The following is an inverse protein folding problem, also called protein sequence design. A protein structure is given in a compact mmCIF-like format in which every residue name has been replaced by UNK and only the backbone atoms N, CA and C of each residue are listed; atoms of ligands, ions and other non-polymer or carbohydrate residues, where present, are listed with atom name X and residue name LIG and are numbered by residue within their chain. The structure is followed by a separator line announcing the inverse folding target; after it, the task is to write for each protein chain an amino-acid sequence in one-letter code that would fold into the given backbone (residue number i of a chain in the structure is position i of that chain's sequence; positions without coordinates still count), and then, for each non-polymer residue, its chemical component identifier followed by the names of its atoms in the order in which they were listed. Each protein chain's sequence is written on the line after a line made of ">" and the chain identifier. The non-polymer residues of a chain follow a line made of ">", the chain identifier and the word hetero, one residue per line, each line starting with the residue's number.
data_IF_455942800721
#
_entry.id   IF_455942800721
#
_cell.length_a   1.000
_cell.length_b   1.000
_cell.length_c   1.000
_cell.angle_alpha   90.00
_cell.angle_beta   90.00
_cell.angle_gamma   90.00
#
_symmetry.space_group_name_H-M   'P 1'
#
loop_
_entity.id
_entity.type
_entity.pdbx_description
1 polymer ?
#
# COMPACT_ATOMS: atom_id res chain seq x y z
N UNK A 1 4.98 -24.55 -8.56
CA UNK A 1 4.08 -24.54 -9.76
C UNK A 1 4.41 -23.56 -10.40
N UNK A 2 5.48 -23.29 -11.92
CA UNK A 2 5.57 -22.57 -12.32
C UNK A 2 4.15 -22.14 -13.62
N UNK A 3 3.98 -20.61 -12.73
CA UNK A 3 2.45 -19.98 -13.95
C UNK A 3 3.13 -20.00 -15.35
N UNK A 4 2.01 -20.63 -16.20
CA UNK A 4 2.65 -19.86 -17.23
C UNK A 4 2.65 -18.79 -17.76
N UNK A 5 3.28 -17.88 -17.90
CA UNK A 5 3.29 -16.21 -18.01
C UNK A 5 2.94 -16.25 -19.73
N UNK A 6 3.59 -17.29 -20.63
CA UNK A 6 3.02 -16.68 -21.66
C UNK A 6 1.59 -16.52 -22.32
N UNK A 7 0.92 -17.85 -21.64
CA UNK A 7 -0.48 -17.81 -21.64
C UNK A 7 -1.30 -16.62 -20.91
N UNK A 8 -0.45 -16.13 -19.84
CA UNK A 8 -1.07 -14.98 -18.97
C UNK A 8 -1.22 -13.56 -20.01
N UNK A 9 0.03 -13.30 -20.77
CA UNK A 9 0.14 -12.14 -21.21
C UNK A 9 -0.62 -12.36 -22.84
N UNK A 10 -0.77 -13.19 -23.02
CA UNK A 10 -1.62 -13.27 -24.32
C UNK A 10 -3.01 -13.17 -23.45
N UNK A 11 -3.84 -13.92 -22.44
CA UNK A 11 -5.01 -13.55 -22.21
C UNK A 11 -5.09 -11.92 -21.83
N UNK A 12 -4.02 -11.19 -21.31
CA UNK A 12 -4.13 -9.66 -21.08
C UNK A 12 -4.24 -8.84 -22.37
N UNK A 13 -3.26 -9.16 -23.60
CA UNK A 13 -3.76 -8.29 -24.45
C UNK A 13 -5.01 -8.70 -25.02
N UNK A 14 -5.61 -9.83 -25.11
CA UNK A 14 -6.81 -9.91 -25.07
C UNK A 14 -8.14 -9.29 -24.90
N UNK A 15 -7.92 -9.07 -23.42
CA UNK A 15 -8.72 -8.47 -22.57
C UNK A 15 -8.67 -6.89 -22.32
N UNK A 16 -7.36 -6.41 -22.86
CA UNK A 16 -7.30 -5.06 -23.35
C UNK A 16 -7.95 -4.63 -24.65
N UNK A 17 -7.88 -5.34 -25.37
CA UNK A 17 -8.41 -5.00 -26.69
C UNK A 17 -10.07 -5.25 -26.47
N UNK A 18 -10.36 -6.13 -25.77
CA UNK A 18 -11.80 -5.64 -25.50
C UNK A 18 -12.30 -4.79 -24.75
N UNK A 19 -11.69 -4.35 -23.52
CA UNK A 19 -11.78 -3.25 -22.86
C UNK A 19 -11.22 -1.84 -22.36
N UNK A 20 -10.73 -1.60 -23.96
CA UNK A 20 -9.55 -0.36 -23.74
C UNK A 20 -10.62 0.69 -24.11
N UNK A 21 -11.97 0.74 -24.16
CA UNK A 21 -13.08 2.07 -24.06
C UNK A 21 -14.01 2.00 -23.14
N UNK A 22 -14.24 0.74 -22.44
CA UNK A 22 -15.00 0.43 -21.45
C UNK A 22 -14.07 1.27 -20.14
N UNK A 23 -13.23 1.67 -19.46
CA UNK A 23 -12.63 1.92 -18.18
C UNK A 23 -11.69 2.89 -18.23
N UNK A 24 -12.01 4.05 -18.39
CA UNK A 24 -10.83 5.31 -18.56
C UNK A 24 -10.82 5.83 -17.21
N UNK A 25 -10.28 6.55 -17.11
CA UNK A 25 -10.14 7.30 -15.51
C UNK A 25 -11.26 7.81 -14.90
N UNK A 26 -11.98 8.77 -15.92
CA UNK A 26 -13.30 9.27 -14.77
C UNK A 26 -14.00 8.40 -14.60
N UNK A 27 -14.62 6.96 -15.28
CA UNK A 27 -14.78 6.21 -14.39
C UNK A 27 -14.29 5.55 -13.32
N UNK A 28 -13.07 5.73 -12.73
CA UNK A 28 -12.60 5.46 -11.30
C UNK A 28 -12.82 6.87 -10.61
N UNK A 29 -13.00 8.00 -11.27
CA UNK A 29 -13.33 9.23 -10.18
C UNK A 29 -14.41 8.75 -9.46
N UNK A 30 -15.58 8.65 -10.69
CA UNK A 30 -16.63 8.97 -10.21
C UNK A 30 -17.02 7.59 -9.40
N UNK A 31 -16.41 6.35 -9.22
CA UNK A 31 -16.81 4.99 -8.55
C UNK A 31 -16.67 5.09 -7.40
N UNK A 32 -14.89 5.50 -7.62
CA UNK A 32 -14.29 5.41 -6.58
C UNK A 32 -13.66 6.33 -5.39
N UNK A 33 -13.01 7.87 -6.20
CA UNK A 33 -11.90 8.40 -5.80
C UNK A 33 -13.44 9.41 -5.11
N UNK A 34 -14.37 10.05 -5.42
CA UNK A 34 -15.75 10.89 -5.15
C UNK A 34 -16.14 10.50 -4.68
N UNK A 35 -16.58 8.77 -4.65
CA UNK A 35 -17.48 8.19 -3.31
C UNK A 35 -16.97 8.24 -1.91
N UNK A 36 -15.54 8.32 -1.72
CA UNK A 36 -14.60 7.87 -0.68
C UNK A 36 -14.37 6.85 -0.48
N UNK A 37 -14.85 5.97 -1.47
CA UNK A 37 -14.07 4.60 -1.40
C UNK A 37 -12.65 4.06 -1.55
N UNK A 38 -12.12 5.44 -2.00
CA UNK A 38 -10.76 5.18 -2.56
C UNK A 38 -9.60 4.83 -1.06
N UNK A 39 -8.74 3.65 -1.21
CA UNK A 39 -7.47 3.57 -0.11
C UNK A 39 -6.63 4.18 -0.57
N UNK A 40 -6.42 5.38 -1.11
CA UNK A 40 -5.15 5.78 -1.06
C UNK A 40 -3.77 5.37 -1.39
N UNK A 41 -3.87 3.94 -2.00
CA UNK A 41 -2.62 3.25 -2.61
C UNK A 41 -1.95 3.52 -3.76
N UNK A 42 -2.48 4.78 -4.47
CA UNK A 42 -1.30 5.48 -5.23
C UNK A 42 -1.52 4.21 -6.66
N UNK A 43 -1.64 3.08 -6.98
CA UNK A 43 -1.57 2.39 -8.18
C UNK A 43 -1.86 2.82 -9.84
N UNK A 44 -3.40 3.65 -9.32
CA UNK A 44 -3.94 3.78 -10.82
C UNK A 44 -3.00 5.41 -10.97
N UNK A 45 -2.29 5.97 -10.44
CA UNK A 45 -1.52 6.95 -10.54
C UNK A 45 0.30 5.78 -11.22
N UNK A 46 1.01 5.40 -10.39
CA UNK A 46 2.00 4.41 -10.87
C UNK A 46 1.91 3.55 -11.91
N UNK A 47 0.75 3.06 -12.38
CA UNK A 47 0.50 2.10 -13.17
C UNK A 47 0.40 2.73 -14.29
N UNK A 48 -0.62 4.11 -14.42
CA UNK A 48 -0.94 4.70 -15.55
C UNK A 48 0.42 4.63 -16.58
N UNK A 49 -0.19 3.75 -18.01
CA UNK A 49 1.33 3.61 -19.00
C UNK A 49 1.40 5.11 -20.06
N UNK A 50 0.56 6.03 -19.63
CA UNK A 50 0.84 7.19 -20.50
C UNK A 50 1.22 8.38 -19.32
N UNK A 51 1.59 8.17 -18.45
CA UNK A 51 2.23 9.03 -17.10
C UNK A 51 0.85 10.10 -17.20
N UNK A 52 -0.49 10.16 -17.69
CA UNK A 52 -1.99 11.00 -17.29
C UNK A 52 -2.07 11.44 -16.10
N UNK A 53 -1.95 10.43 -14.85
CA UNK A 53 -2.35 10.85 -13.27
C UNK A 53 -1.38 11.41 -12.78
N UNK A 54 -1.54 12.09 -12.11
CA UNK A 54 -0.55 12.56 -10.56
C UNK A 54 -1.05 12.65 -9.61
N UNK A 55 -0.59 12.01 -8.75
CA UNK A 55 -0.83 11.79 -7.28
C UNK A 55 -0.59 12.78 -6.45
N UNK A 56 -1.32 13.62 -5.36
CA UNK A 56 -0.78 14.61 -4.44
C UNK A 56 -1.57 14.72 -3.07
N UNK A 57 -1.02 14.88 -2.12
CA UNK A 57 -1.13 15.03 -0.59
C UNK A 57 -2.40 16.07 -0.47
N UNK A 58 -3.35 16.39 -0.48
CA UNK A 58 -4.25 17.62 -0.10
C UNK A 58 -4.65 17.51 0.95
N UNK A 59 -5.00 18.51 1.65
CA UNK A 59 -5.08 18.22 3.12
C UNK A 59 -5.26 16.50 3.72
N UNK A 60 -4.28 16.40 3.76
CA UNK A 60 -3.15 14.90 4.06
C UNK A 60 -4.19 13.96 3.58
N UNK A 61 -4.87 13.93 2.47
CA UNK A 61 -5.39 12.82 1.40
C UNK A 61 -4.78 12.73 0.39
N UNK A 62 -4.26 11.49 0.23
CA UNK A 62 -3.72 11.15 -1.28
C UNK A 62 -4.43 11.14 -2.47
N UNK A 63 -4.61 11.99 -3.50
CA UNK A 63 -6.08 12.09 -4.24
C UNK A 63 -4.76 12.13 -5.66
N UNK A 64 -5.54 10.91 -6.30
CA UNK A 64 -5.06 10.69 -7.75
C UNK A 64 -6.03 11.68 -8.67
N UNK A 65 -5.59 12.51 -9.54
CA UNK A 65 -5.87 13.38 -10.27
C UNK A 65 -5.49 12.96 -11.75
N UNK A 66 -6.02 13.53 -12.93
CA UNK A 66 -5.83 13.39 -14.19
C UNK A 66 -5.46 15.00 -15.01
N UNK A 67 -4.15 14.79 -14.81
CA UNK A 67 -3.49 16.13 -15.64
C UNK A 67 -2.86 16.28 -16.95
N UNK A 68 -2.82 14.43 -17.57
CA UNK A 68 -2.57 14.30 -19.14
C UNK A 68 -3.34 14.14 -19.75
N UNK A 69 -3.05 13.53 -21.29
CA UNK A 69 -3.92 13.21 -22.08
C UNK A 69 -4.13 11.50 -21.51
N UNK A 70 -5.63 10.78 -20.92
CA UNK A 70 -6.15 9.42 -20.76
C UNK A 70 -5.97 8.98 -22.37
N UNK A 71 -5.21 7.58 -21.99
CA UNK A 71 -5.42 6.84 -23.27
C UNK A 71 -6.85 5.78 -23.35
N UNK A 72 -7.51 5.70 -22.20
CA UNK A 72 -8.80 5.24 -21.83
C UNK A 72 -8.44 3.11 -21.87
N UNK A 73 -7.50 3.47 -21.70
CA UNK A 73 -7.18 1.70 -21.89
C UNK A 73 -7.68 0.89 -20.76
N UNK A 74 -8.19 1.63 -19.61
CA UNK A 74 -8.71 0.95 -18.22
C UNK A 74 -7.35 0.34 -17.11
N UNK A 75 -6.46 0.61 -17.28
CA UNK A 75 -5.10 -0.21 -16.17
C UNK A 75 -5.67 0.05 -14.97
N UNK A 76 -5.96 1.80 -14.56
CA UNK A 76 -5.88 2.45 -13.44
C UNK A 76 -7.36 1.72 -12.07
N UNK A 77 -8.42 1.54 -13.39
CA UNK A 77 -9.79 1.30 -12.96
C UNK A 77 -9.45 -0.34 -13.00
N UNK A 78 -8.95 -1.14 -13.60
CA UNK A 78 -8.55 -2.76 -13.19
C UNK A 78 -7.07 -2.68 -12.31
N UNK A 79 -6.66 -2.14 -11.95
CA UNK A 79 -5.57 -2.14 -11.02
C UNK A 79 -5.88 -1.84 -9.53
N UNK A 80 -6.85 -1.27 -9.31
CA UNK A 80 -8.02 -0.86 -8.01
C UNK A 80 -8.73 -1.64 -7.38
N UNK A 81 -8.10 -1.87 -6.34
CA UNK A 81 -8.27 -2.75 -4.85
C UNK A 81 -9.44 -2.42 -4.56
N UNK A 82 -10.62 -1.75 -5.40
CA UNK A 82 -12.22 -1.11 -4.64
C UNK A 82 -13.25 -1.71 -5.95
N UNK A 83 -12.38 -1.89 -6.86
CA UNK A 83 -13.16 -2.20 -8.41
C UNK A 83 -13.81 -3.46 -8.20
N UNK A 84 -12.76 -4.64 -8.34
CA UNK A 84 -13.81 -6.01 -8.70
C UNK A 84 -12.27 -6.55 -7.42
N UNK A 85 -12.91 -7.93 -7.10
CA UNK A 85 -11.55 -8.81 -6.59
C UNK A 85 -11.24 -9.79 -7.57
N UNK A 86 -9.65 -10.29 -7.54
CA UNK A 86 -9.06 -10.95 -8.58
C UNK A 86 -9.86 -12.32 -8.09
N UNK A 87 -9.78 -12.75 -6.79
CA UNK A 87 -10.67 -13.89 -6.21
C UNK A 87 -11.42 -13.75 -4.88
N UNK A 88 -12.19 -14.66 -5.40
CA UNK A 88 -13.81 -14.37 -4.79
C UNK A 88 -13.53 -15.20 -3.31
N UNK A 89 -12.34 -15.15 -2.80
CA UNK A 89 -12.06 -16.03 -1.54
C UNK A 89 -11.48 -14.82 -0.29
N UNK A 90 -12.44 -14.78 0.61
CA UNK A 90 -11.99 -13.85 1.73
C UNK A 90 -11.07 -14.23 2.77
N UNK A 91 -11.22 -15.90 2.77
CA UNK A 91 -10.25 -16.54 3.82
C UNK A 91 -9.72 -17.66 2.89
N UNK A 92 -8.03 -17.10 2.59
CA UNK A 92 -7.33 -18.40 1.74
C UNK A 92 -7.03 -18.99 2.53
N UNK A 93 -6.16 -20.63 1.98
CA UNK A 93 -5.34 -21.74 2.46
C UNK A 93 -4.33 -20.57 3.10
N UNK A 94 -4.25 -21.25 4.11
CA UNK A 94 -2.74 -21.37 4.58
C UNK A 94 -1.60 -22.19 5.13
N UNK A 95 -0.31 -22.17 4.79
CA UNK A 95 0.20 -23.47 5.35
C UNK A 95 0.75 -23.65 6.84
N UNK A 96 0.77 -22.30 7.65
CA UNK A 96 1.23 -22.36 9.02
C UNK A 96 0.48 -21.14 9.88
N UNK A 97 0.54 -21.02 11.06
CA UNK A 97 0.04 -20.19 12.00
C UNK A 97 1.37 -19.99 13.02
N UNK A 98 1.95 -18.66 13.42
CA UNK A 98 3.04 -18.46 14.41
C UNK A 98 2.54 -17.91 15.21
N UNK A 99 3.22 -17.28 16.07
CA UNK A 99 2.81 -15.96 17.27
C UNK A 99 4.72 -15.83 17.17
N UNK A 100 4.76 -14.53 16.93
CA UNK A 100 6.34 -13.98 16.46
C UNK A 100 6.62 -13.15 17.38
N UNK A 101 7.70 -12.97 18.36
CA UNK A 101 8.21 -11.56 18.96
C UNK A 101 9.50 -11.47 18.31
N UNK A 102 9.94 -10.21 18.07
CA UNK A 102 11.64 -9.63 17.52
C UNK A 102 11.96 -9.53 18.97
N UNK A 103 13.26 -10.37 19.25
CA UNK A 103 14.33 -9.69 20.44
C UNK A 103 15.33 -8.67 20.53
N UNK A 104 15.36 -7.95 19.52
CA UNK A 104 15.84 -6.96 18.71
C UNK A 104 14.75 -5.58 19.49
N UNK A 105 15.66 -4.79 20.39
CA UNK A 105 15.26 -3.68 20.98
C UNK A 105 15.48 -2.51 19.66
N UNK A 106 14.16 -2.13 19.84
CA UNK A 106 13.55 -0.98 18.10
C UNK A 106 12.30 -0.48 18.39
N UNK A 107 11.60 0.56 18.04
CA UNK A 107 9.97 0.74 17.99
C UNK A 107 9.37 -0.56 17.58
N UNK A 108 8.31 -0.57 17.90
CA UNK A 108 6.83 -1.29 17.09
C UNK A 108 5.76 -1.17 18.04
N UNK A 109 4.83 -1.59 17.55
CA UNK A 109 3.32 -1.59 18.05
C UNK A 109 2.74 -2.76 19.17
N UNK A 110 3.55 -3.92 18.49
CA UNK A 110 3.24 -5.13 19.49
C UNK A 110 4.49 -6.32 19.01
N UNK A 111 4.22 -7.45 18.67
CA UNK A 111 5.87 -8.28 18.43
C UNK A 111 7.32 -7.92 18.05
N UNK A 112 6.59 -7.50 17.32
CA UNK A 112 8.23 -6.45 15.79
C UNK A 112 8.38 -7.37 14.77
N UNK A 113 7.34 -8.24 14.54
CA UNK A 113 7.61 -9.49 14.08
C UNK A 113 8.19 -9.40 12.16
N UNK A 114 7.32 -8.13 12.09
CA UNK A 114 7.37 -7.57 10.28
C UNK A 114 8.78 -6.68 10.00
N UNK A 115 8.88 -5.95 11.42
CA UNK A 115 9.93 -5.35 11.09
C UNK A 115 11.81 -6.33 11.06
N UNK A 116 11.41 -7.22 11.88
CA UNK A 116 12.24 -8.20 12.56
C UNK A 116 12.41 -9.17 10.76
N UNK A 117 11.81 -9.73 10.19
CA UNK A 117 11.63 -10.26 8.90
C UNK A 117 12.00 -9.62 7.87
N UNK A 118 11.81 -8.14 8.04
CA UNK A 118 12.50 -7.21 6.76
C UNK A 118 14.24 -7.02 6.82
N UNK A 119 14.30 -6.89 7.94
CA UNK A 119 15.96 -6.82 8.76
C UNK A 119 16.69 -7.79 8.21
N UNK A 120 16.40 -9.04 8.36
CA UNK A 120 16.76 -10.22 7.76
C UNK A 120 16.77 -10.82 6.48
N UNK A 121 16.02 -10.16 5.89
CA UNK A 121 15.57 -10.23 4.31
C UNK A 121 16.69 -9.29 3.83
N UNK A 122 16.23 -8.05 4.08
CA UNK A 122 17.59 -6.84 3.84
C UNK A 122 18.76 -7.38 3.85
N UNK A 123 19.52 -7.87 5.21
CA UNK A 123 20.78 -8.21 6.21
C UNK A 123 20.92 -9.56 4.86
N UNK A 124 20.37 -9.96 4.50
CA UNK A 124 20.57 -11.37 3.61
C UNK A 124 20.29 -11.26 1.89
N UNK A 125 20.38 -9.85 1.84
CA UNK A 125 20.21 -9.24 0.16
C UNK A 125 19.03 -10.44 -0.03
N UNK A 126 17.83 -10.96 -0.29
CA UNK A 126 16.75 -11.66 -0.53
C UNK A 126 16.24 -10.60 -1.15
N UNK A 127 16.14 -9.33 -0.83
CA UNK A 127 15.51 -7.95 -0.96
C UNK A 127 16.44 -6.77 -1.27
N UNK A 128 16.44 -6.37 -2.38
CA UNK A 128 17.17 -5.06 -2.41
C UNK A 128 16.53 -3.56 -1.64
N UNK A 129 15.24 -3.40 -1.08
CA UNK A 129 14.52 -2.43 -0.37
C UNK A 129 13.29 -3.05 -0.44
N UNK A 130 12.55 -2.17 0.46
CA UNK A 130 11.58 -2.99 1.07
C UNK A 130 10.34 -1.72 1.27
N UNK A 131 9.22 -1.54 1.07
CA UNK A 131 8.38 -0.11 0.89
C UNK A 131 7.73 -0.69 2.36
N UNK A 132 7.68 0.81 3.38
CA UNK A 132 7.04 0.52 4.53
C UNK A 132 6.33 2.05 4.66
N UNK A 133 5.47 2.24 5.74
CA UNK A 133 4.87 3.25 5.91
C UNK A 133 5.86 3.68 7.50
N UNK A 134 6.04 5.22 7.15
CA UNK A 134 6.86 5.60 8.08
C UNK A 134 5.59 7.14 8.57
N UNK A 135 6.72 7.81 9.54
CA UNK A 135 6.02 9.64 9.48
C UNK A 135 6.79 10.65 8.66
N UNK A 136 6.02 11.44 8.02
CA UNK A 136 6.36 12.34 6.92
C UNK A 136 6.74 13.43 8.04
N UNK A 137 6.77 14.44 7.49
CA UNK A 137 7.16 15.97 8.57
C UNK A 137 6.24 16.29 8.93
N UNK A 138 5.23 16.27 8.94
CA UNK A 138 4.03 16.24 9.65
C UNK A 138 3.73 15.24 10.72
N UNK A 139 3.32 16.21 12.50
CA UNK A 139 2.67 14.54 13.11
C UNK A 139 1.64 13.55 12.47
N UNK A 140 2.27 12.44 12.63
CA UNK A 140 0.85 11.58 12.38
C UNK A 140 0.97 11.61 11.44
N UNK A 141 1.08 12.44 10.07
CA UNK A 141 0.94 12.27 8.76
C UNK A 141 1.69 11.12 8.23
N UNK A 142 1.30 9.95 7.76
CA UNK A 142 1.83 8.81 6.73
C UNK A 142 2.71 9.24 5.25
N UNK A 143 3.92 8.89 5.31
CA UNK A 143 3.99 9.35 4.45
C UNK A 143 5.19 7.22 3.97
N UNK A 144 4.85 6.78 2.64
CA UNK A 144 5.39 5.66 2.30
C UNK A 144 6.79 6.15 1.62
N UNK A 145 7.82 5.30 1.68
CA UNK A 145 9.23 5.40 2.34
C UNK A 145 9.42 3.95 1.69
N UNK A 146 10.53 3.74 0.46
CA UNK A 146 11.34 3.16 0.12
C UNK A 146 12.37 2.68 0.87
N UNK A 147 12.95 1.43 1.86
CA UNK A 147 13.97 1.62 2.52
C UNK A 147 15.05 0.59 1.71
N UNK A 148 16.14 0.92 1.54
CA UNK A 148 17.64 -0.20 1.10
C UNK A 148 18.40 -0.50 2.66
N UNK A 149 18.46 -0.19 3.73
CA UNK A 149 18.57 -0.49 4.91
C UNK A 149 17.99 -0.27 5.73
N UNK A 150 18.67 -1.33 6.82
CA UNK A 150 18.19 -1.98 8.65
C UNK A 150 17.89 -0.29 9.18
N UNK A 151 18.97 0.60 9.04
CA UNK A 151 19.03 2.03 10.05
C UNK A 151 17.38 2.26 9.52
N UNK A 152 16.93 2.84 8.23
CA UNK A 152 16.05 3.42 7.75
C UNK A 152 15.03 2.67 7.94
N UNK A 153 14.64 1.33 7.99
CA UNK A 153 13.75 0.61 8.67
C UNK A 153 13.42 0.65 9.75
N UNK A 154 14.29 0.45 10.29
CA UNK A 154 14.00 0.34 12.30
C UNK A 154 13.08 2.25 12.68
N UNK A 155 13.17 3.26 11.62
CA UNK A 155 13.14 3.97 11.62
C UNK A 155 11.01 4.33 11.56
N UNK A 156 10.80 2.81 11.03
CA UNK A 156 9.60 3.06 10.38
C UNK A 156 8.77 2.42 11.37
N UNK A 157 9.23 1.88 12.76
CA UNK A 157 8.49 0.89 13.96
C UNK A 157 7.34 1.35 14.05
N UNK A 158 6.18 1.02 14.38
CA UNK A 158 4.85 1.58 14.79
C UNK A 158 3.94 1.39 13.69
N UNK A 159 2.22 1.45 14.40
CA UNK A 159 1.31 2.06 12.97
C UNK A 159 1.11 2.77 12.79
N UNK A 160 0.63 3.40 12.04
CA UNK A 160 -0.05 4.50 10.79
C UNK A 160 -1.46 4.00 11.08
N UNK A 161 -2.58 4.39 11.41
CA UNK A 161 -3.84 4.68 10.92
C UNK A 161 -4.83 5.35 10.25
N UNK A 162 -3.68 6.14 9.20
CA UNK A 162 -3.91 6.54 8.07
C UNK A 162 -3.28 6.00 6.56
N UNK A 163 -3.82 6.22 5.58
CA UNK A 163 -3.62 5.61 4.80
C UNK A 163 -2.24 6.35 3.83
N UNK A 164 -1.55 5.31 2.97
CA UNK A 164 -0.58 6.01 2.66
C UNK A 164 -0.68 5.33 1.32
N UNK A 165 0.75 5.91 -0.08
CA UNK A 165 0.62 5.54 -1.39
C UNK A 165 1.96 4.91 -1.59
N UNK A 166 1.17 3.38 -0.69
CA UNK A 166 2.40 1.83 -0.47
C UNK A 166 2.74 2.08 -2.21
N UNK A 167 1.80 1.43 -2.65
CA UNK A 167 1.96 0.97 -4.14
C UNK A 167 2.44 1.50 -5.04
N UNK A 168 2.15 2.83 -5.01
CA UNK A 168 2.98 3.89 -5.61
C UNK A 168 4.58 3.63 -5.40
N UNK A 169 4.65 3.91 -4.61
CA UNK A 169 6.24 3.86 -3.84
C UNK A 169 7.07 2.38 -4.49
N UNK A 170 6.35 1.26 -4.25
CA UNK A 170 6.33 -0.50 -4.99
C UNK A 170 6.66 0.08 -6.33
N UNK A 171 6.19 0.84 -7.00
CA UNK A 171 6.68 0.39 -8.91
C UNK A 171 7.45 1.60 -8.75
N UNK A 172 7.32 2.63 -7.87
CA UNK A 172 8.70 3.57 -8.32
C UNK A 172 10.02 3.03 -7.65
N UNK A 173 10.39 2.24 -7.31
CA UNK A 173 11.41 1.25 -6.92
C UNK A 173 11.32 0.58 -7.92
N UNK A 174 10.77 -0.05 -8.84
CA UNK A 174 10.84 -1.49 -10.10
C UNK A 174 11.52 -0.49 -11.08
N UNK A 175 10.80 0.76 -11.11
CA UNK A 175 11.48 2.23 -11.97
C UNK A 175 12.80 2.69 -11.76
N UNK A 176 12.79 2.78 -10.93
CA UNK A 176 14.45 3.02 -10.35
C UNK A 176 15.55 1.66 -10.81
N UNK A 177 15.16 0.66 -10.99
CA UNK A 177 15.62 -0.65 -11.73
C UNK A 177 15.76 -1.66 -10.52
N UNK A 178 15.06 -1.40 -9.61
CA UNK A 178 15.20 -2.39 -8.53
C UNK A 178 14.35 -3.93 -8.95
N UNK A 179 14.81 -5.20 -8.54
CA UNK A 179 14.44 -6.06 -9.08
C UNK A 179 13.84 -7.09 -7.88
N UNK A 180 13.66 -6.86 -6.81
CA UNK A 180 13.52 -7.88 -5.40
C UNK A 180 12.79 -6.84 -4.35
N UNK A 181 11.49 -6.58 -4.23
CA UNK A 181 11.16 -5.64 -3.23
C UNK A 181 10.22 -6.75 -1.92
N UNK A 182 10.48 -5.84 -0.74
CA UNK A 182 9.46 -6.49 0.30
C UNK A 182 8.31 -5.09 -0.04
N UNK A 183 6.94 -5.50 0.44
CA UNK A 183 6.06 -4.36 0.31
C UNK A 183 5.27 -5.15 1.79
N UNK A 184 4.78 -3.61 2.85
CA UNK A 184 4.35 -3.66 3.72
C UNK A 184 2.73 -3.24 3.52
N UNK A 185 1.52 -3.43 3.89
CA UNK A 185 0.28 -2.75 3.58
C UNK A 185 -0.45 -3.69 4.26
N UNK A 186 -1.69 -2.91 4.60
CA UNK A 186 -3.37 -3.26 4.60
C UNK A 186 -3.47 -4.52 3.77
N UNK A 187 -4.46 -5.56 3.37
CA UNK A 187 -5.37 -6.13 2.33
C UNK A 187 -5.72 -5.22 1.56
N UNK A 188 -5.45 -4.18 1.29
CA UNK A 188 -6.29 -3.30 0.66
C UNK A 188 -4.79 -3.13 -0.74
N UNK A 189 -4.05 -2.55 0.22
CA UNK A 189 -2.92 -2.30 -0.50
C UNK A 189 -2.42 -3.93 -1.47
N UNK A 190 -2.21 -4.97 -0.32
CA UNK A 190 -2.11 -6.42 -0.93
C UNK A 190 -2.61 -6.70 -2.41
N UNK A 191 -3.77 -6.36 -2.44
CA UNK A 191 -4.88 -6.60 -3.54
C UNK A 191 -4.42 -5.95 -4.41
N UNK A 192 -3.97 -4.73 -4.41
CA UNK A 192 -3.82 -3.77 -6.05
C UNK A 192 -2.20 -4.68 -6.55
N UNK A 193 -1.35 -5.04 -5.29
CA UNK A 193 -0.33 -5.43 -5.82
C UNK A 193 -0.23 -7.03 -6.42
N UNK A 194 -1.07 -8.02 -6.02
CA UNK A 194 -2.08 -9.17 -6.32
C UNK A 194 -2.86 -8.45 -7.87
N UNK A 195 -3.34 -8.11 -8.09
CA UNK A 195 -4.25 -7.49 -8.73
C UNK A 195 -3.06 -6.92 -10.42
N UNK A 196 -1.91 -6.42 -10.18
CA UNK A 196 -0.27 -6.08 -10.58
C UNK A 196 0.26 -7.65 -11.18
N UNK A 197 0.40 -8.62 -10.32
CA UNK A 197 1.14 -9.96 -10.60
C UNK A 197 -0.14 -10.75 -11.15
N UNK A 198 -1.06 -10.79 -11.51
CA UNK A 198 -2.28 -11.79 -11.22
C UNK A 198 -3.35 -11.49 -12.50
N UNK A 199 -4.00 -10.59 -12.61
CA UNK A 199 -4.94 -9.83 -13.50
C UNK A 199 -4.25 -9.54 -15.21
N UNK A 200 -5.02 -9.91 -15.89
CA UNK A 200 -4.36 -9.58 -17.12
C UNK A 200 -3.99 -8.25 -17.77
N UNK A 201 -4.29 -7.30 -17.24
CA UNK A 201 -3.77 -5.70 -17.13
C UNK A 201 -2.80 -5.52 -16.54
N UNK A 202 -2.69 -6.38 -15.33
CA UNK A 202 -1.73 -5.59 -14.28
C UNK A 202 -0.45 -6.04 -14.65
N UNK A 203 -0.55 -7.26 -15.46
CA UNK A 203 1.02 -7.75 -15.99
C UNK A 203 2.02 -7.17 -16.55
N UNK A 204 1.55 -5.99 -17.07
CA UNK A 204 1.92 -5.07 -17.83
C UNK A 204 3.29 -4.04 -16.70
N UNK A 205 2.37 -4.12 -15.32
CA UNK A 205 2.82 -3.21 -14.55
C UNK A 205 4.18 -3.59 -13.78
N UNK A 206 4.56 -5.08 -13.98
CA UNK A 206 5.42 -6.00 -13.25
C UNK A 206 6.32 -6.72 -13.89
N UNK A 207 7.76 -6.02 -13.89
CA UNK A 207 8.13 -7.31 -14.84
C UNK A 207 8.42 -7.98 -14.24
N UNK A 208 8.33 -9.34 -15.28
CA UNK A 208 8.03 -11.35 -15.50
C UNK A 208 9.57 -11.28 -13.85
N UNK A 209 10.49 -10.72 -13.98
CA UNK A 209 11.94 -10.61 -13.13
C UNK A 209 11.89 -10.13 -11.92
N UNK A 210 10.57 -9.21 -11.44
CA UNK A 210 10.73 -8.69 -10.14
C UNK A 210 9.75 -9.74 -9.67
N UNK A 211 10.48 -9.55 -8.10
CA UNK A 211 10.38 -10.25 -7.14
C UNK A 211 9.84 -9.58 -5.76
N UNK A 212 8.30 -9.81 -5.49
CA UNK A 212 7.19 -9.31 -4.77
C UNK A 212 7.20 -10.41 -2.95
N UNK A 213 8.16 -9.93 -2.06
CA UNK A 213 7.40 -9.79 -0.74
C UNK A 213 6.26 -9.19 -0.07
N UNK A 214 5.59 -10.01 0.01
CA UNK A 214 3.78 -9.13 0.60
C UNK A 214 4.03 -9.77 2.08
N UNK A 215 3.65 -8.38 2.79
CA UNK A 215 3.15 -8.70 3.75
C UNK A 215 1.75 -7.87 4.15
N UNK A 216 0.80 -8.53 4.40
CA UNK A 216 -0.40 -8.15 4.51
C UNK A 216 -0.51 -7.80 6.18
N UNK A 217 -0.65 -6.58 6.72
CA UNK A 217 -1.19 -6.19 7.63
C UNK A 217 -2.79 -6.55 8.04
N UNK A 218 -3.23 -7.06 9.06
CA UNK A 218 -4.26 -7.05 9.45
C UNK A 218 -5.04 -5.26 9.56
N UNK A 219 -5.91 -5.24 9.24
CA UNK A 219 -6.82 -3.85 9.46
C UNK A 219 -8.12 -3.67 10.12
N UNK A 220 -8.45 -3.18 10.57
CA UNK A 220 -9.32 -3.21 11.54
C UNK A 220 -10.11 -1.84 11.48
N UNK A 221 -9.30 -0.39 11.44
CA UNK A 221 -9.71 0.79 10.78
C UNK A 221 -9.08 1.44 9.76
N UNK A 222 -9.56 2.75 9.28
CA UNK A 222 -8.41 3.56 8.66
C UNK A 222 -8.99 4.75 8.55
N UNK A 223 -8.48 5.63 9.56
CA UNK A 223 -9.04 7.23 8.97
C UNK A 223 -8.62 7.84 7.88
N UNK A 224 -9.21 9.40 7.93
CA UNK A 224 -8.85 10.14 6.95
C UNK A 224 -7.91 11.21 8.05
N UNK A 225 -6.85 11.83 7.22
CA UNK A 225 -5.73 12.21 8.63
C UNK A 225 -6.71 13.43 9.01
N UNK A 226 -6.49 14.40 8.05
CA UNK A 226 -7.61 15.41 8.82
C UNK A 226 -8.30 15.56 9.94
N UNK A 227 -9.33 14.61 9.87
CA UNK A 227 -10.77 14.20 10.38
C UNK A 227 -10.35 13.41 11.75
N UNK A 228 -8.87 12.85 11.79
CA UNK A 228 -8.73 12.10 12.66
C UNK A 228 -7.90 13.43 13.41
N UNK A 229 -7.18 13.82 12.93
CA UNK A 229 -6.55 15.17 13.61
C UNK A 229 -7.54 16.39 14.08
N UNK A 230 -8.47 16.62 13.45
CA UNK A 230 -9.96 17.51 14.36
C UNK A 230 -10.49 17.05 15.27
N UNK A 231 -10.65 15.64 15.24
CA UNK A 231 -11.46 15.08 16.39
C UNK A 231 -10.15 14.90 17.38
N UNK A 232 -9.23 14.66 17.49
CA UNK A 232 -8.13 14.89 18.57
C UNK A 232 -8.00 16.47 18.87
N UNK A 233 -8.29 17.08 18.12
CA UNK A 233 -8.31 18.81 18.71
C UNK A 233 -9.49 18.99 19.50
N UNK A 234 -10.55 18.17 19.17
CA UNK A 234 -11.77 18.42 19.95
C UNK A 234 -12.12 17.94 20.94
N UNK A 235 -11.29 16.71 21.53
CA UNK A 235 -10.66 16.20 22.61
C UNK A 235 -9.71 16.30 23.43
N UNK A 236 -9.05 17.74 23.05
CA UNK A 236 -8.17 18.41 23.26
C UNK A 236 -6.78 18.24 23.71
N UNK A 237 -6.64 16.91 22.42
CA UNK A 237 -5.60 16.41 22.15
C UNK A 237 -4.79 16.76 21.25
N UNK A 238 -3.25 17.43 21.38
CA UNK A 238 -2.37 17.63 20.41
C UNK A 238 -2.16 16.61 20.21
N UNK A 239 -1.64 16.43 18.81
CA UNK A 239 -1.37 15.01 17.84
C UNK A 239 -0.13 14.92 17.83
N UNK A 240 0.42 16.44 17.92
CA UNK A 240 2.17 16.77 17.65
C UNK A 240 2.67 15.67 19.45
N UNK A 241 1.65 15.97 20.36
CA UNK A 241 2.33 15.37 21.50
C UNK A 241 2.13 13.44 21.67
N UNK A 242 1.09 12.93 20.81
CA UNK A 242 1.09 11.01 20.73
C UNK A 242 2.58 10.34 20.74
N UNK A 243 2.34 10.02 21.17
CA UNK A 243 3.54 9.30 21.09
C UNK A 243 3.08 7.78 20.57
N UNK A 244 2.25 6.90 20.48
CA UNK A 244 1.11 5.76 19.72
C UNK A 244 -0.39 6.25 19.81
N UNK A 245 -1.07 5.45 19.17
CA UNK A 245 -2.22 5.09 18.59
C UNK A 245 -2.15 3.44 18.52
N UNK A 246 -3.30 2.74 19.33
CA UNK A 246 -4.11 1.70 19.50
C UNK A 246 -5.32 1.47 19.05
N UNK A 247 -5.84 0.42 18.61
CA UNK A 247 -6.62 -0.28 18.75
C UNK A 247 -6.91 -1.55 19.27
N UNK A 248 -7.71 -1.59 20.26
CA UNK A 248 -7.61 -2.99 21.30
C UNK A 248 -9.15 -3.01 21.95
N UNK A 249 -9.25 -3.96 22.18
CA UNK A 249 -10.88 -4.28 22.66
C UNK A 249 -11.91 -3.51 21.99
N UNK A 250 -12.31 -3.24 21.30
CA UNK A 250 -13.19 -2.12 20.28
C UNK A 250 -12.78 -0.64 20.68
N UNK A 251 -11.85 -0.06 21.26
CA UNK A 251 -11.47 1.15 22.06
C UNK A 251 -9.96 1.71 20.68
N UNK A 252 -10.04 3.15 20.57
CA UNK A 252 -9.43 3.79 20.12
C UNK A 252 -8.28 4.40 21.42
N UNK A 253 -7.09 3.86 21.55
CA UNK A 253 -6.18 4.44 23.01
C UNK A 253 -5.21 5.57 22.56
N UNK A 254 -5.13 6.21 22.83
CA UNK A 254 -4.04 7.47 22.68
C UNK A 254 -3.41 7.39 23.92
N UNK A 255 -2.12 7.39 23.43
CA UNK A 255 -0.86 7.49 24.65
C UNK A 255 0.29 8.78 24.65
N UNK A 256 0.26 9.62 25.31
CA UNK A 256 1.25 10.48 25.46
C UNK A 256 1.95 10.72 26.80
N UNK A 257 3.28 10.73 26.84
CA UNK A 257 4.44 9.93 27.44
C UNK A 257 3.76 8.89 28.48
N UNK A 258 3.69 8.91 29.53
CA UNK A 258 3.24 7.77 30.40
C UNK A 258 1.51 7.54 30.70
N UNK A 259 0.91 8.45 30.53
CA UNK A 259 -0.60 8.14 29.92
C UNK A 259 -1.56 7.76 28.75
N UNK A 260 -2.36 6.83 29.33
CA UNK A 260 -3.16 5.74 27.73
C UNK A 260 -4.61 6.63 27.76
#
# INVERSE_FOLDING_TARGET
>A
MTRDHTSAVEKSQEWLKENVKRYAFKKLEREIIKTGACVECGSCVAGCPVDALTGEYVDGKYTPTLTGKCSACGICYTMCPRTFFVEDVNVGEYLSLWKVRSLGDHKRQDGGGVTAILSHLLDSGAIEGAVVVGQSDKPWMPKAKLVKDKVELLQSGGTMYTHAAVVQEMLGGFKEGLSSLAVVGTACNIEAVNKMQTHPAGLFQIDKKASVFKISLFCMESFDYEKLKGFLKNEGIDVAKVDRFAISKGQFNVTIGNDE
#
